data_IF_833946797361
#
_entry.id   IF_833946797361
#
_cell.length_a   1.000
_cell.length_b   1.000
_cell.length_c   1.000
_cell.angle_alpha   90.00
_cell.angle_beta   90.00
_cell.angle_gamma   90.00
#
_symmetry.space_group_name_H-M   'P 1'
#
loop_
_entity.id
_entity.type
_entity.pdbx_description
1 polymer ?
#
# COMPACT_ATOMS: atom_id res chain seq x y z
N UNK A 1 -12.75 12.74 14.38
CA UNK A 1 -12.43 11.07 13.90
C UNK A 1 -12.53 9.90 14.63
N UNK A 2 -12.81 9.03 14.14
CA UNK A 2 -12.86 7.82 15.41
C UNK A 2 -11.66 7.85 15.27
N UNK A 3 -11.11 7.45 16.61
CA UNK A 3 -10.14 7.31 17.33
C UNK A 3 -9.67 5.51 17.06
N UNK A 4 -8.26 5.11 17.26
CA UNK A 4 -8.12 4.25 17.02
C UNK A 4 -8.76 3.37 18.51
N UNK A 5 -10.15 3.32 18.44
CA UNK A 5 -10.71 2.27 19.64
C UNK A 5 -10.57 0.78 19.30
N UNK A 6 -10.55 0.32 20.33
CA UNK A 6 -10.94 -1.53 20.26
C UNK A 6 -11.56 -1.96 19.43
N UNK A 7 -11.55 -2.35 18.46
CA UNK A 7 -12.50 -3.17 17.61
C UNK A 7 -13.07 -2.55 16.13
N UNK A 8 -12.30 -1.18 15.72
CA UNK A 8 -12.46 -0.41 14.96
C UNK A 8 -11.57 -0.73 13.88
N UNK A 9 -12.28 -1.40 12.44
CA UNK A 9 -11.41 -1.45 11.25
C UNK A 9 -10.05 -0.13 11.40
N UNK A 10 -9.36 -0.87 10.58
CA UNK A 10 -8.20 -0.71 10.51
C UNK A 10 -8.08 -0.43 8.56
N UNK A 11 -7.91 0.52 8.30
CA UNK A 11 -7.05 1.02 6.61
C UNK A 11 -6.03 1.16 6.40
N UNK A 12 -4.66 0.45 6.64
CA UNK A 12 -3.49 0.95 6.80
C UNK A 12 -2.94 1.50 5.53
N UNK A 13 -2.26 2.71 5.11
CA UNK A 13 -1.94 3.48 4.37
C UNK A 13 -0.31 2.78 4.31
N UNK A 14 0.53 2.92 2.56
CA UNK A 14 2.23 2.96 3.04
C UNK A 14 2.47 3.50 1.14
N UNK A 15 3.93 4.13 1.86
CA UNK A 15 4.24 4.72 0.55
C UNK A 15 4.98 3.32 -0.16
N UNK A 16 4.55 2.65 -1.32
CA UNK A 16 4.92 1.92 -2.53
C UNK A 16 6.14 1.51 -3.04
N UNK A 17 7.11 1.52 -2.44
CA UNK A 17 8.54 1.55 -3.35
C UNK A 17 9.04 0.92 -4.19
N UNK A 18 9.10 -0.48 -3.10
CA UNK A 18 9.67 -1.80 -4.07
C UNK A 18 8.77 -2.75 -4.02
N UNK A 19 9.09 -3.61 -4.95
CA UNK A 19 8.48 -4.71 -5.30
C UNK A 19 8.17 -5.66 -3.82
N UNK A 20 9.52 -5.79 -3.17
CA UNK A 20 9.44 -5.92 -1.87
C UNK A 20 8.23 -5.42 -0.76
N UNK A 21 7.84 -4.69 -0.73
CA UNK A 21 6.66 -4.40 0.31
C UNK A 21 5.53 -5.38 0.63
N UNK A 22 5.07 -6.07 -0.35
CA UNK A 22 4.14 -6.66 -0.36
C UNK A 22 4.93 -8.08 0.47
N UNK A 23 5.62 -8.54 0.63
CA UNK A 23 6.26 -9.44 0.96
C UNK A 23 6.73 -9.40 2.82
N UNK A 24 7.08 -7.77 2.77
CA UNK A 24 7.24 -7.07 4.62
C UNK A 24 6.21 -7.18 5.12
N UNK A 25 5.07 -6.68 4.39
CA UNK A 25 3.52 -6.32 4.58
C UNK A 25 3.09 -8.00 5.53
N UNK A 26 3.19 -9.18 4.51
CA UNK A 26 2.84 -10.30 4.88
C UNK A 26 3.59 -11.39 5.45
N UNK A 27 4.67 -10.97 5.49
CA UNK A 27 5.86 -12.19 6.00
C UNK A 27 6.41 -11.54 7.75
N UNK A 28 5.97 -10.24 7.44
CA UNK A 28 6.83 -8.88 9.25
C UNK A 28 5.58 -9.11 9.58
N UNK A 29 4.78 -7.60 8.61
CA UNK A 29 3.98 -7.16 9.78
C UNK A 29 2.27 -8.38 9.23
N UNK A 30 2.19 -9.23 8.60
CA UNK A 30 1.06 -10.23 8.87
C UNK A 30 0.03 -9.27 8.73
N UNK A 31 -0.08 -8.69 8.03
CA UNK A 31 -1.09 -7.64 7.41
C UNK A 31 -1.63 -8.23 6.00
N UNK A 32 -3.43 -8.25 5.79
CA UNK A 32 -3.53 -8.74 4.35
C UNK A 32 -3.49 -7.73 4.15
N UNK A 33 -3.40 -7.47 2.69
CA UNK A 33 -3.12 -6.40 1.58
C UNK A 33 -3.61 -6.78 0.41
N UNK A 34 -3.91 -5.77 -0.21
CA UNK A 34 -4.13 -5.07 -1.70
C UNK A 34 -3.09 -5.49 -2.46
N UNK A 35 -3.05 -6.31 -2.83
CA UNK A 35 -1.45 -6.57 -3.86
C UNK A 35 -1.95 -6.19 -5.20
N UNK A 36 -1.59 -5.45 -6.12
CA UNK A 36 -1.47 -5.57 -7.76
C UNK A 36 -0.53 -6.67 -8.62
N UNK A 37 -0.74 -7.38 -8.75
CA UNK A 37 -0.36 -8.34 -9.73
C UNK A 37 -0.21 -7.57 -11.46
N UNK A 38 0.80 -6.72 -11.01
CA UNK A 38 1.00 -6.62 -12.50
C UNK A 38 0.69 -7.77 -13.98
N UNK A 39 0.55 -7.99 -14.68
CA UNK A 39 0.08 -8.85 -15.72
C UNK A 39 1.62 -10.13 -15.69
N UNK A 40 2.64 -8.91 -16.20
CA UNK A 40 4.24 -9.76 -16.34
C UNK A 40 5.02 -10.11 -15.15
N UNK A 41 4.11 -9.74 -13.66
CA UNK A 41 4.47 -10.91 -12.81
C UNK A 41 3.84 -12.46 -12.73
N UNK A 42 2.94 -12.74 -13.97
CA UNK A 42 2.89 -14.21 -13.67
C UNK A 42 3.85 -15.03 -14.68
N UNK A 43 4.97 -14.03 -15.19
CA UNK A 43 5.49 -14.41 -16.35
C UNK A 43 7.16 -14.77 -15.52
N UNK A 44 6.78 -13.56 -14.99
CA UNK A 44 8.37 -13.75 -14.30
C UNK A 44 8.67 -14.76 -12.95
N UNK A 45 7.29 -14.04 -12.32
CA UNK A 45 7.48 -15.52 -10.90
C UNK A 45 6.20 -15.66 -11.26
N UNK A 46 6.16 -17.29 -11.90
CA UNK A 46 5.13 -18.00 -11.56
C UNK A 46 4.44 -18.49 -10.30
N UNK A 47 3.41 -18.41 -10.26
CA UNK A 47 2.93 -18.63 -8.48
C UNK A 47 3.04 -17.60 -7.59
N UNK A 48 3.66 -16.43 -8.48
CA UNK A 48 3.46 -15.04 -7.21
C UNK A 48 1.90 -14.71 -6.89
N UNK A 49 0.88 -15.04 -7.53
CA UNK A 49 -0.43 -14.42 -8.00
C UNK A 49 -0.97 -15.40 -7.00
N UNK A 50 -1.09 -17.05 -7.04
CA UNK A 50 -1.47 -17.94 -6.17
C UNK A 50 -1.05 -17.94 -4.48
N UNK A 51 0.51 -17.47 -4.40
CA UNK A 51 1.07 -17.12 -3.02
C UNK A 51 0.74 -16.14 -2.27
N UNK A 52 0.53 -14.66 -2.97
CA UNK A 52 -0.36 -13.69 -2.95
C UNK A 52 -1.56 -13.77 -2.25
N UNK A 53 -2.45 -15.06 -3.14
CA UNK A 53 -3.76 -15.29 -2.48
C UNK A 53 -3.67 -16.03 -1.13
N UNK A 54 -2.64 -16.57 -1.26
CA UNK A 54 -2.65 -18.09 -0.05
C UNK A 54 -2.28 -17.17 1.03
N UNK A 55 -1.63 -16.41 1.05
CA UNK A 55 -1.45 -15.30 2.17
C UNK A 55 -2.10 -14.01 2.23
N UNK A 56 -3.52 -14.28 1.74
CA UNK A 56 -4.87 -13.47 2.27
C UNK A 56 -4.43 -12.12 1.50
N UNK A 57 -4.16 -11.87 0.49
CA UNK A 57 -4.26 -10.29 -0.67
C UNK A 57 -4.89 -11.16 -1.54
N UNK A 58 -5.55 -10.14 -1.80
CA UNK A 58 -6.23 -9.49 -2.95
C UNK A 58 -5.28 -9.03 -4.00
N UNK A 59 -5.60 -9.98 -5.49
CA UNK A 59 -4.57 -10.07 -6.60
C UNK A 59 -5.52 -9.19 -7.59
N UNK A 60 -4.81 -7.95 -8.08
CA UNK A 60 -5.52 -6.95 -9.37
C UNK A 60 -4.94 -6.50 -10.30
N UNK A 61 -5.38 -6.51 -11.70
CA UNK A 61 -5.05 -6.24 -12.87
C UNK A 61 -5.50 -4.76 -12.99
N UNK A 62 -4.56 -3.67 -12.87
CA UNK A 62 -4.93 -2.54 -13.05
C UNK A 62 -5.38 -2.25 -14.60
N UNK A 63 -5.14 -2.77 -15.43
CA UNK A 63 -5.28 -2.65 -17.13
C UNK A 63 -6.82 -2.96 -17.38
N UNK A 64 -7.73 -3.76 -16.32
CA UNK A 64 -9.01 -4.04 -16.69
C UNK A 64 -9.76 -3.22 -15.67
N UNK A 65 -10.80 -2.23 -16.38
CA UNK A 65 -11.91 -1.96 -15.24
C UNK A 65 -12.24 -2.08 -14.08
N UNK A 66 -13.02 -3.56 -14.91
CA UNK A 66 -13.80 -4.78 -14.45
C UNK A 66 -12.78 -5.33 -12.74
N UNK A 67 -11.32 -5.59 -13.04
CA UNK A 67 -10.67 -6.14 -12.20
C UNK A 67 -10.05 -4.67 -10.91
N UNK A 68 -10.16 -3.38 -11.09
CA UNK A 68 -9.98 -2.65 -10.19
C UNK A 68 -11.22 -2.45 -9.22
N UNK A 69 -12.74 -2.94 -9.77
CA UNK A 69 -14.23 -3.60 -9.07
C UNK A 69 -14.04 -4.66 -8.51
N UNK A 70 -13.77 -5.59 -8.80
CA UNK A 70 -13.36 -7.08 -8.06
C UNK A 70 -12.64 -6.97 -6.93
N UNK A 71 -11.27 -5.81 -7.42
CA UNK A 71 -10.51 -5.84 -6.37
C UNK A 71 -11.06 -4.81 -4.91
N UNK A 72 -11.48 -3.76 -4.94
CA UNK A 72 -12.25 -3.27 -4.54
C UNK A 72 -12.90 -4.15 -3.36
N UNK A 73 -14.01 -4.63 -4.29
CA UNK A 73 -14.63 -6.14 -3.33
C UNK A 73 -14.13 -6.93 -2.36
N UNK A 74 -12.75 -7.58 -3.35
CA UNK A 74 -12.02 -8.42 -2.29
C UNK A 74 -11.57 -7.64 -1.36
N UNK A 75 -11.02 -6.53 -1.18
CA UNK A 75 -10.44 -5.56 -0.05
C UNK A 75 -11.79 -5.18 0.78
N UNK A 76 -12.56 -4.95 0.45
CA UNK A 76 -13.43 -4.90 1.57
C UNK A 76 -13.94 -6.13 2.33
N UNK A 77 -13.89 -7.69 1.26
CA UNK A 77 -14.41 -8.94 2.23
C UNK A 77 -13.07 -9.25 3.25
N UNK A 78 -11.78 -9.13 2.72
CA UNK A 78 -10.23 -8.80 3.49
C UNK A 78 -10.47 -7.65 5.13
N UNK A 79 -11.03 -6.63 4.73
CA UNK A 79 -11.38 -5.55 5.59
C UNK A 79 -11.95 -6.04 6.95
N UNK A 80 -13.33 -6.66 6.18
CA UNK A 80 -14.55 -7.29 7.26
C UNK A 80 -14.15 -8.53 7.84
N UNK A 81 -13.38 -9.56 7.21
CA UNK A 81 -13.37 -10.56 8.16
C UNK A 81 -11.94 -10.82 9.00
N UNK A 82 -11.00 -9.32 8.40
CA UNK A 82 -9.95 -9.27 9.20
C UNK A 82 -9.79 -7.88 10.08
N UNK A 83 -10.68 -7.34 10.03
CA UNK A 83 -10.57 -6.26 10.43
C UNK A 83 -9.75 -4.98 10.03
N UNK A 84 -8.64 -5.40 9.41
CA UNK A 84 -7.82 -4.94 9.16
C UNK A 84 -6.93 -5.07 7.29
N UNK A 85 -6.63 -4.08 6.85
CA UNK A 85 -6.21 -3.94 5.02
C UNK A 85 -5.34 -3.11 4.94
N UNK A 86 -3.92 -3.64 4.64
CA UNK A 86 -3.10 -2.51 3.81
C UNK A 86 -3.05 -2.45 2.00
N UNK A 87 -2.88 -0.99 1.94
CA UNK A 87 -3.44 -0.79 0.38
C UNK A 87 -2.35 0.58 0.46
N UNK A 88 -1.82 0.40 -0.76
CA UNK A 88 -0.97 1.52 -1.70
C UNK A 88 -1.58 2.36 -2.18
N UNK A 89 -1.69 3.56 -1.59
CA UNK A 89 -2.89 4.44 -2.28
C UNK A 89 -2.18 5.24 -3.74
N UNK A 90 -1.01 4.94 -3.88
CA UNK A 90 0.00 5.73 -4.72
C UNK A 90 -0.71 4.10 -5.68
N UNK A 91 -0.88 3.11 -5.97
CA UNK A 91 -1.08 1.96 -6.37
C UNK A 91 0.24 1.75 -7.85
N UNK A 92 1.42 2.09 -7.52
CA UNK A 92 1.92 2.09 -8.98
C UNK A 92 3.75 2.47 -7.71
N UNK A 93 4.89 1.70 -8.55
CA UNK A 93 6.65 1.84 -7.83
C UNK A 93 6.48 2.81 -8.88
N UNK A 94 6.10 3.76 -9.61
CA UNK A 94 6.51 4.40 -10.69
C UNK A 94 6.48 5.79 -9.89
N UNK A 95 4.72 5.79 -9.58
CA UNK A 95 4.63 7.35 -9.41
C UNK A 95 4.62 7.47 -7.85
N UNK A 96 5.53 8.22 -6.93
CA UNK A 96 5.40 8.92 -5.86
C UNK A 96 4.48 8.66 -4.95
N UNK A 97 4.20 8.50 -3.87
CA UNK A 97 2.55 8.86 -2.71
C UNK A 97 2.57 10.56 -2.67
N UNK A 98 3.51 11.61 -3.17
CA UNK A 98 3.37 12.77 -3.13
C UNK A 98 3.44 13.04 -3.88
N UNK A 99 2.95 12.19 -5.24
CA UNK A 99 2.52 12.95 -6.65
C UNK A 99 1.06 12.41 -6.56
N UNK A 100 0.67 11.11 -6.09
CA UNK A 100 -0.29 10.67 -6.72
C UNK A 100 -0.80 9.68 -5.48
N UNK A 101 -2.49 10.24 -5.40
CA UNK A 101 -2.89 9.15 -4.37
C UNK A 101 -4.23 8.74 -4.39
N UNK A 102 -4.48 7.62 -4.45
CA UNK A 102 -6.09 7.07 -4.99
C UNK A 102 -6.96 7.23 -3.65
N UNK A 103 -7.67 7.75 -4.13
CA UNK A 103 -8.97 7.69 -3.12
C UNK A 103 -9.51 6.02 -2.75
N UNK A 104 -9.04 4.97 -3.16
CA UNK A 104 -9.48 3.93 -2.71
C UNK A 104 -9.75 3.36 -0.94
N UNK A 105 -8.47 3.60 -0.69
CA UNK A 105 -8.39 3.93 1.03
C UNK A 105 -9.61 4.55 1.67
N UNK A 106 -9.75 5.84 1.53
CA UNK A 106 -10.36 6.59 1.87
C UNK A 106 -12.29 6.15 1.28
N UNK A 107 -12.21 5.79 0.41
CA UNK A 107 -13.95 5.11 0.27
C UNK A 107 -14.05 3.79 1.11
N UNK A 108 -13.16 2.76 1.59
CA UNK A 108 -13.31 1.51 2.12
C UNK A 108 -13.37 2.03 3.10
N UNK A 109 -12.71 3.12 4.05
CA UNK A 109 -12.47 3.72 5.40
C UNK A 109 -14.10 4.11 5.55
N UNK A 110 -14.50 4.90 4.94
CA UNK A 110 -15.63 5.88 4.85
C UNK A 110 -16.37 4.72 5.14
N UNK A 111 -16.65 3.59 4.34
CA UNK A 111 -17.86 2.66 4.12
C UNK A 111 -17.83 1.92 5.43
N UNK A 112 -16.75 1.47 5.99
CA UNK A 112 -16.71 0.28 7.06
C UNK A 112 -16.66 1.16 8.35
N UNK A 113 -16.53 2.72 8.17
CA UNK A 113 -16.27 2.84 9.59
C UNK A 113 -14.40 3.23 9.93
N UNK A 114 -13.91 2.37 9.44
CA UNK A 114 -12.82 2.44 9.86
C UNK A 114 -11.69 3.46 9.94
N UNK A 115 -10.68 3.33 11.01
CA UNK A 115 -9.43 4.22 10.44
C UNK A 115 -8.19 4.56 9.58
N UNK A 116 -7.75 5.41 8.98
CA UNK A 116 -6.56 5.29 8.06
C UNK A 116 -5.57 5.38 9.12
N UNK A 117 -4.69 4.59 8.89
CA UNK A 117 -3.14 4.63 10.11
C UNK A 117 -2.01 4.59 8.71
N UNK A 118 -1.30 5.61 8.85
CA UNK A 118 0.18 5.98 8.19
C UNK A 118 0.84 4.58 8.18
N UNK A 119 1.91 4.36 7.21
CA UNK A 119 3.02 3.94 7.47
C UNK A 119 3.94 4.00 6.37
N UNK A 120 5.07 4.32 6.96
CA UNK A 120 6.56 4.98 6.40
C UNK A 120 7.58 4.18 5.90
N UNK A 121 7.98 3.52 4.69
CA UNK A 121 8.67 2.54 4.73
C UNK A 121 9.93 3.22 4.32
N UNK A 122 10.88 2.84 4.82
CA UNK A 122 12.58 3.59 4.22
C UNK A 122 13.40 2.47 4.04
N UNK A 123 14.26 2.49 2.82
CA UNK A 123 14.75 1.33 2.85
C UNK A 123 16.94 1.66 2.66
N UNK A 124 17.35 1.69 3.54
CA UNK A 124 19.13 1.86 3.65
C UNK A 124 19.82 0.96 2.88
N UNK A 125 20.63 1.36 2.26
CA UNK A 125 21.62 0.40 1.20
C UNK A 125 21.47 -0.04 0.26
N UNK A 126 19.31 0.54 -0.52
CA UNK A 126 18.98 -0.19 -1.50
C UNK A 126 18.35 1.02 -2.20
N UNK A 127 19.39 2.43 -1.93
CA UNK A 127 18.33 3.36 -2.32
C UNK A 127 18.88 3.56 -4.43
N UNK A 128 19.35 2.89 -4.96
CA UNK A 128 19.60 2.94 -6.03
C UNK A 128 18.07 1.89 -6.97
N UNK A 129 17.22 1.48 -6.56
CA UNK A 129 16.40 0.63 -6.31
C UNK A 129 14.55 1.06 -6.31
N UNK A 130 15.04 2.09 -5.92
CA UNK A 130 13.99 3.13 -5.45
C UNK A 130 13.67 3.84 -6.82
N UNK A 131 13.26 4.14 -7.78
CA UNK A 131 13.02 4.72 -9.22
C UNK A 131 12.41 4.00 -10.50
N UNK A 132 11.14 4.84 -10.25
CA UNK A 132 10.90 4.55 -11.67
C UNK A 132 10.97 4.31 -13.01
N UNK A 133 12.38 4.43 -13.30
CA UNK A 133 13.11 4.40 -14.22
C UNK A 133 13.73 2.74 -15.02
N UNK A 134 13.37 1.65 -14.42
CA UNK A 134 13.99 0.57 -14.22
C UNK A 134 12.77 -0.38 -14.90
N UNK A 135 12.75 -1.19 -15.52
CA UNK A 135 12.42 -2.44 -16.19
C UNK A 135 12.13 -3.50 -15.34
N UNK A 136 10.94 -3.51 -14.32
CA UNK A 136 10.26 -4.78 -13.07
C UNK A 136 11.53 -5.57 -13.17
N UNK A 137 11.78 -6.33 -13.81
CA UNK A 137 12.83 -7.66 -14.11
C UNK A 137 13.94 -7.31 -13.65
N UNK A 138 14.35 -6.30 -14.34
CA UNK A 138 15.88 -5.64 -13.63
C UNK A 138 16.17 -5.13 -12.29
N UNK A 139 15.08 -4.73 -11.66
CA UNK A 139 14.91 -4.08 -10.59
C UNK A 139 14.63 -5.53 -9.49
N UNK A 140 13.85 -6.16 -9.81
CA UNK A 140 13.75 -8.35 -9.33
C UNK A 140 15.13 -8.32 -8.93
N UNK A 141 16.26 -8.84 -10.12
CA UNK A 141 17.37 -9.15 -10.45
C UNK A 141 18.20 -8.55 -9.64
N UNK A 142 18.34 -7.67 -9.39
CA UNK A 142 18.99 -6.33 -9.10
C UNK A 142 18.90 -6.63 -7.35
N UNK A 143 17.54 -6.82 -7.16
CA UNK A 143 17.26 -7.11 -5.42
C UNK A 143 18.02 -8.35 -5.06
N UNK A 144 17.96 -9.42 -6.01
CA UNK A 144 18.45 -10.39 -5.70
C UNK A 144 19.53 -11.06 -5.38
N UNK A 145 20.47 -10.03 -6.18
CA UNK A 145 21.97 -9.63 -6.19
C UNK A 145 22.79 -8.84 -4.96
N UNK A 146 21.73 -7.69 -5.02
CA UNK A 146 22.34 -6.90 -3.59
C UNK A 146 22.66 -7.04 -2.77
N UNK A 147 23.43 -6.81 -1.60
CA UNK A 147 23.54 -6.79 -0.53
C UNK A 147 22.31 -6.20 0.14
N UNK A 148 21.62 -7.50 1.47
CA UNK A 148 20.63 -7.25 2.10
C UNK A 148 21.09 -5.12 3.06
N UNK A 149 19.60 -4.96 2.44
CA UNK A 149 19.70 -3.64 2.80
C UNK A 149 18.78 -3.69 4.34
N UNK A 150 18.60 -2.68 5.01
CA UNK A 150 17.64 -2.62 6.23
C UNK A 150 16.36 -1.80 5.16
N UNK A 151 14.88 -2.53 5.92
CA UNK A 151 13.70 -1.86 5.68
C UNK A 151 13.34 -2.34 7.38
N UNK A 152 13.27 -0.02 7.44
CA UNK A 152 12.67 0.35 8.58
C UNK A 152 11.07 0.68 8.16
N UNK A 153 9.98 -0.10 9.25
CA UNK A 153 8.99 0.17 8.84
C UNK A 153 8.35 0.70 10.27
N UNK A 154 7.85 2.14 9.96
CA UNK A 154 7.12 2.95 10.86
C UNK A 154 5.64 3.06 11.19
N UNK A 155 4.80 2.80 12.31
CA UNK A 155 3.38 2.79 12.19
C UNK A 155 3.28 4.65 12.65
N UNK A 156 2.62 5.16 12.13
CA UNK A 156 1.79 6.24 12.25
C UNK A 156 1.05 6.31 12.71
N UNK A 157 0.38 7.03 13.31
CA UNK A 157 -1.80 7.33 14.02
C UNK A 157 -1.89 8.01 13.43
N UNK A 158 -3.44 7.42 13.15
CA UNK A 158 -4.63 8.06 12.44
C UNK A 158 -4.72 9.76 12.40
N UNK A 159 -4.44 10.05 13.67
CA UNK A 159 -4.67 11.99 13.92
C UNK A 159 -2.99 12.42 13.70
N UNK A 160 -2.32 11.56 12.86
CA UNK A 160 -1.23 12.25 11.99
C UNK A 160 -1.63 12.47 10.93
N UNK A 161 -2.44 11.93 10.03
CA UNK A 161 -3.34 12.27 8.95
C UNK A 161 -4.13 13.34 9.55
N UNK A 162 -4.27 14.69 8.82
CA UNK A 162 -4.75 15.42 9.00
C UNK A 162 -6.22 15.79 7.97
N UNK A 163 -6.90 14.49 8.17
CA UNK A 163 -7.78 14.08 7.06
C UNK A 163 -9.11 15.03 7.35
N UNK A 164 -9.86 15.20 6.18
CA UNK A 164 -11.19 16.67 6.05
C UNK A 164 -11.97 15.80 6.75
N UNK A 165 -12.98 16.48 7.07
CA UNK A 165 -14.28 16.45 8.17
C UNK A 165 -15.00 15.84 6.96
N UNK A 166 -15.20 16.11 5.86
CA UNK A 166 -16.51 15.78 4.85
C UNK A 166 -15.82 14.55 4.02
N UNK A 167 -16.75 13.43 4.65
CA UNK A 167 -16.26 12.27 4.07
C UNK A 167 -16.48 12.14 2.33
N UNK A 168 -17.02 13.22 1.01
CA UNK A 168 -17.10 13.10 0.28
C UNK A 168 -15.85 13.81 -0.37
N UNK A 169 -15.13 14.08 0.54
CA UNK A 169 -14.09 15.32 0.02
C UNK A 169 -12.49 14.66 -0.11
N UNK A 170 -12.58 13.58 -1.61
CA UNK A 170 -11.33 12.82 -2.00
C UNK A 170 -10.06 13.84 -2.06
N UNK A 171 -10.33 14.80 -3.11
CA UNK A 171 -8.88 16.06 -3.16
C UNK A 171 -8.57 15.97 -1.50
N UNK A 172 -9.14 16.81 -0.39
CA UNK A 172 -8.74 16.64 0.59
C UNK A 172 -8.19 15.47 1.05
N UNK A 173 -8.66 14.56 1.27
CA UNK A 173 -8.25 13.22 1.60
C UNK A 173 -6.28 13.07 0.84
N UNK A 174 -6.45 13.17 -0.86
CA UNK A 174 -5.37 12.80 -1.09
C UNK A 174 -4.81 14.25 -0.73
N UNK A 175 -4.35 15.29 -0.40
CA UNK A 175 -3.93 16.37 -0.17
C UNK A 175 -2.80 16.09 1.00
N UNK A 176 -3.88 15.54 2.43
CA UNK A 176 -3.58 15.27 3.39
C UNK A 176 -2.40 14.07 3.42
N UNK A 177 -2.86 13.27 3.06
CA UNK A 177 -2.30 11.50 2.33
C UNK A 177 -0.30 12.39 1.97
N UNK A 178 -0.53 13.12 0.54
CA UNK A 178 0.52 13.77 0.27
C UNK A 178 1.29 14.50 1.40
N UNK A 179 1.00 15.77 1.49
CA UNK A 179 1.65 16.18 2.84
C UNK A 179 2.49 15.40 4.06
N UNK A 180 0.99 14.45 4.46
CA UNK A 180 2.25 13.66 5.38
C UNK A 180 3.42 12.97 4.74
N UNK A 181 3.33 12.53 4.04
CA UNK A 181 4.50 11.11 3.24
C UNK A 181 5.61 12.51 2.88
N UNK A 182 5.29 13.79 2.42
CA UNK A 182 6.40 14.81 2.56
C UNK A 182 7.58 15.15 3.52
N UNK A 183 6.45 15.09 4.84
CA UNK A 183 7.02 16.05 5.55
C UNK A 183 7.94 14.81 6.58
N UNK A 184 7.95 13.20 6.39
CA UNK A 184 8.13 12.14 6.94
C UNK A 184 9.24 12.08 5.83
N UNK A 185 9.72 12.44 4.42
CA UNK A 185 10.90 12.33 3.84
C UNK A 185 12.09 13.40 4.02
N UNK A 186 11.30 14.98 4.55
CA UNK A 186 12.40 16.24 4.97
C UNK A 186 12.62 15.77 6.50
N UNK A 187 11.96 14.75 7.46
CA UNK A 187 12.47 14.80 8.78
C UNK A 187 13.50 13.44 8.34
N UNK A 188 13.85 12.80 7.48
CA UNK A 188 15.03 11.63 8.10
C UNK A 188 15.82 11.81 7.13
#
# INVERSE_FOLDING_TARGET
QPSEQPGTPLVHIFNHRSPCDGLVIQAVLKLPGLTTAQLYLKWVLPGYAAAARNAGSAVLDHRQPQSRLAGLMSASTLLRDHGEIMIAPNGSLVTPIEERVSSSAWMLAQHYGASIVPWVFRYEGLEGAVGARYKPLRLLLRRLTAPLGTIHCRRGRSSDLKLPQDPRDRDGFSCAVQQYYREQQESG
#
